data_IF_325091008968
#
_entry.id   IF_325091008968
#
_cell.length_a   1.000
_cell.length_b   1.000
_cell.length_c   1.000
_cell.angle_alpha   90.00
_cell.angle_beta   90.00
_cell.angle_gamma   90.00
#
_symmetry.space_group_name_H-M   'P 1'
#
loop_
_entity.id
_entity.type
_entity.pdbx_description
1 polymer ?
#
# COMPACT_ATOMS: atom_id res chain seq x y z
N UNK A 1 27.61 59.18 4.29
CA UNK A 1 28.16 57.71 4.27
C UNK A 1 27.22 56.78 3.63
N UNK A 2 27.42 56.18 2.97
CA UNK A 2 26.71 54.96 2.50
C UNK A 2 27.36 53.38 3.26
N UNK A 3 25.81 52.47 3.10
CA UNK A 3 26.40 51.55 2.76
C UNK A 3 24.37 50.47 3.39
N UNK A 4 23.77 50.16 2.01
CA UNK A 4 22.73 49.32 1.93
C UNK A 4 23.73 47.79 2.04
N UNK A 5 22.70 46.74 2.12
CA UNK A 5 22.75 45.32 1.57
C UNK A 5 21.64 44.68 2.04
N UNK A 6 20.33 44.26 1.00
CA UNK A 6 20.08 43.67 0.71
C UNK A 6 19.08 42.40 1.33
N UNK A 7 18.11 42.48 1.56
CA UNK A 7 16.88 41.29 0.98
C UNK A 7 16.76 39.84 1.85
N UNK A 8 15.84 39.26 1.91
CA UNK A 8 14.93 37.95 1.48
C UNK A 8 14.35 37.58 1.80
N UNK A 9 13.23 37.01 1.08
CA UNK A 9 11.68 36.65 1.36
C UNK A 9 11.90 35.40 2.64
N UNK A 10 11.02 35.34 3.20
CA UNK A 10 10.49 34.18 4.40
C UNK A 10 9.51 33.64 4.46
N UNK A 11 8.51 33.75 3.35
CA UNK A 11 7.02 32.98 3.22
C UNK A 11 6.82 32.03 2.48
N UNK A 12 7.57 31.16 1.94
CA UNK A 12 7.01 30.27 1.67
C UNK A 12 7.60 28.46 2.25
N UNK A 13 8.87 28.72 2.91
CA UNK A 13 9.70 27.33 3.37
C UNK A 13 8.78 26.61 4.40
N UNK A 14 7.69 27.22 5.16
CA UNK A 14 7.17 26.78 6.28
C UNK A 14 6.24 26.03 5.99
N UNK A 15 5.35 26.23 4.62
CA UNK A 15 4.30 25.75 4.66
C UNK A 15 4.37 24.22 4.24
N UNK A 16 5.62 24.44 2.55
CA UNK A 16 5.98 22.52 2.25
C UNK A 16 5.99 21.63 3.14
N UNK A 17 6.61 22.10 4.11
CA UNK A 17 7.34 21.21 5.62
C UNK A 17 6.54 21.06 6.64
N UNK A 18 5.38 21.45 6.77
CA UNK A 18 4.20 21.11 7.03
C UNK A 18 3.29 20.21 6.56
N UNK A 19 3.38 20.35 5.21
CA UNK A 19 2.41 19.26 4.22
C UNK A 19 3.36 18.01 4.21
N UNK A 20 4.44 18.19 3.72
CA UNK A 20 5.44 17.02 4.12
C UNK A 20 5.01 16.39 5.11
N UNK A 21 5.23 16.86 6.38
CA UNK A 21 4.82 16.39 7.69
C UNK A 21 3.80 16.28 8.13
N UNK A 22 2.86 16.05 7.79
CA UNK A 22 1.82 15.71 7.33
C UNK A 22 1.44 14.46 6.47
N UNK A 23 1.86 14.47 5.26
CA UNK A 23 1.97 13.35 4.93
C UNK A 23 2.67 12.21 5.42
N UNK A 24 3.95 12.70 5.46
CA UNK A 24 4.86 11.18 6.47
C UNK A 24 4.04 11.00 7.57
N UNK A 25 3.17 12.03 8.44
CA UNK A 25 2.46 11.54 9.98
C UNK A 25 1.28 11.14 9.35
N UNK A 26 0.56 11.38 8.54
CA UNK A 26 -0.25 10.05 7.95
C UNK A 26 -0.28 8.78 7.39
N UNK A 27 0.98 8.61 7.31
CA UNK A 27 2.00 7.24 6.34
C UNK A 27 2.54 6.82 7.64
N UNK A 28 3.00 7.10 8.72
CA UNK A 28 3.94 6.74 9.82
C UNK A 28 2.44 6.17 10.83
N UNK A 29 1.54 6.38 10.24
CA UNK A 29 -0.03 5.64 10.78
C UNK A 29 -0.41 4.28 10.61
N UNK A 30 0.78 3.58 10.07
CA UNK A 30 0.71 1.86 9.80
C UNK A 30 0.88 1.19 11.13
N UNK A 31 -1.01 1.12 11.71
CA UNK A 31 -1.60 0.80 12.49
C UNK A 31 -0.53 -0.91 12.80
N UNK A 32 -0.01 -1.29 13.28
CA UNK A 32 0.65 -2.93 13.81
C UNK A 32 -1.02 -3.68 14.22
N UNK A 33 -1.53 -4.12 12.93
CA UNK A 33 -2.74 -4.93 12.88
C UNK A 33 -2.00 -6.46 13.78
N UNK A 34 -2.13 -6.16 15.10
CA UNK A 34 -1.76 -7.50 15.91
C UNK A 34 -3.08 -8.16 16.02
N UNK A 35 -3.14 -8.96 15.52
CA UNK A 35 -4.29 -10.24 14.87
C UNK A 35 -4.01 -11.12 15.61
N UNK A 36 -4.39 -12.07 17.15
CA UNK A 36 -4.29 -12.57 17.62
C UNK A 36 -3.77 -14.44 16.82
N UNK A 37 -2.94 -14.53 17.17
CA UNK A 37 -2.83 -15.94 16.59
C UNK A 37 -3.96 -17.21 16.65
N UNK A 38 -4.60 -17.15 17.67
CA UNK A 38 -5.99 -17.62 17.74
C UNK A 38 -7.43 -17.98 16.75
N UNK A 39 -7.11 -16.61 16.16
CA UNK A 39 -8.12 -15.58 15.37
C UNK A 39 -7.42 -16.25 13.90
N UNK A 40 -5.91 -15.92 13.93
CA UNK A 40 -5.55 -16.66 12.47
C UNK A 40 -5.23 -17.72 12.04
N UNK A 41 -5.44 -18.68 13.48
CA UNK A 41 -5.43 -20.29 13.02
C UNK A 41 -7.43 -21.01 12.68
N UNK A 42 -7.76 -19.84 13.20
CA UNK A 42 -9.31 -20.38 13.00
C UNK A 42 -9.87 -19.65 11.21
N UNK A 43 -9.33 -18.46 11.24
CA UNK A 43 -9.44 -17.97 9.80
C UNK A 43 -8.65 -18.93 8.92
N UNK A 44 -7.11 -19.51 9.39
CA UNK A 44 -6.72 -19.69 8.21
C UNK A 44 -7.32 -21.66 7.70
N UNK A 45 -8.47 -22.09 8.53
CA UNK A 45 -9.33 -23.00 8.54
C UNK A 45 -10.82 -23.13 7.79
N UNK A 46 -10.93 -21.56 7.38
CA UNK A 46 -11.87 -20.86 6.55
C UNK A 46 -11.33 -20.37 5.61
N UNK A 47 -10.16 -19.77 5.42
CA UNK A 47 -9.85 -19.04 4.31
C UNK A 47 -8.91 -19.84 3.52
N UNK A 48 -8.57 -20.66 3.98
CA UNK A 48 -8.51 -22.50 2.98
C UNK A 48 -6.66 -21.47 2.65
N UNK A 49 -6.73 -21.87 1.00
CA UNK A 49 -5.39 -21.10 0.32
C UNK A 49 -5.46 -19.99 -0.20
N UNK A 50 -6.78 -19.62 -0.57
CA UNK A 50 -7.22 -18.51 -1.14
C UNK A 50 -7.30 -17.14 -0.90
N UNK A 51 -6.71 -17.15 0.49
CA UNK A 51 -6.85 -15.60 0.63
C UNK A 51 -5.47 -15.44 2.39
N UNK A 52 -5.57 -14.20 2.14
CA UNK A 52 -4.81 -13.64 3.39
C UNK A 52 -5.42 -14.35 5.13
N UNK A 53 -4.74 -15.11 5.47
CA UNK A 53 -5.02 -15.67 6.47
C UNK A 53 -4.94 -14.24 8.21
N UNK A 54 -6.07 -14.76 8.33
CA UNK A 54 -5.81 -13.54 9.59
C UNK A 54 -6.14 -11.93 9.22
N UNK A 55 -7.08 -11.56 8.05
CA UNK A 55 -7.04 -10.22 7.28
C UNK A 55 -8.29 -9.87 6.64
N UNK A 56 -8.69 -9.54 7.78
CA UNK A 56 -10.96 -8.94 7.46
C UNK A 56 -10.17 -7.87 6.47
N UNK A 57 -10.92 -7.96 4.98
CA UNK A 57 -10.76 -6.83 4.24
C UNK A 57 -11.79 -5.85 4.51
N UNK A 58 -12.76 -5.80 5.16
CA UNK A 58 -13.25 -4.44 6.45
C UNK A 58 -12.13 -3.75 6.94
N UNK A 59 -10.96 -4.40 7.48
CA UNK A 59 -10.03 -3.95 8.39
C UNK A 59 -9.18 -3.31 7.31
N UNK A 60 -8.85 -3.72 6.15
CA UNK A 60 -8.22 -2.63 5.46
C UNK A 60 -8.57 -1.57 5.15
N UNK A 61 -9.96 -1.94 4.67
CA UNK A 61 -10.99 -0.63 3.88
C UNK A 61 -11.21 0.53 5.24
N UNK A 62 -11.55 0.19 6.25
CA UNK A 62 -11.14 0.94 7.05
C UNK A 62 -9.89 2.12 7.74
N UNK A 63 -9.00 1.32 7.92
CA UNK A 63 -7.70 2.07 7.68
C UNK A 63 -7.74 2.75 6.14
N UNK A 64 -7.73 2.12 5.05
CA UNK A 64 -7.53 3.29 3.89
C UNK A 64 -8.85 4.58 4.37
N UNK A 65 -9.91 4.00 4.74
CA UNK A 65 -10.61 5.22 4.79
C UNK A 65 -9.84 6.26 5.57
N UNK A 66 -9.84 6.07 6.86
CA UNK A 66 -8.68 6.25 7.96
C UNK A 66 -7.52 7.66 7.67
N UNK A 67 -7.09 6.94 6.39
CA UNK A 67 -6.06 7.89 5.72
C UNK A 67 -6.63 8.71 4.42
N UNK A 68 -8.33 8.97 4.81
CA UNK A 68 -8.51 9.33 3.60
C UNK A 68 -8.88 8.89 2.18
N UNK A 69 -8.75 7.52 1.94
CA UNK A 69 -9.06 7.08 0.47
C UNK A 69 -10.83 7.02 0.25
N UNK A 70 -11.20 7.56 -0.53
CA UNK A 70 -13.08 7.25 -0.69
C UNK A 70 -12.52 5.50 -1.18
N UNK A 71 -13.13 4.80 -0.66
CA UNK A 71 -13.91 3.50 -0.75
C UNK A 71 -15.41 2.58 -1.33
N UNK A 72 -15.25 2.06 -2.33
CA UNK A 72 -16.27 1.88 -2.72
C UNK A 72 -16.05 0.36 -2.88
N UNK A 73 -17.67 -0.40 -2.43
CA UNK A 73 -17.58 -1.67 -2.59
C UNK A 73 -18.35 -2.20 -3.77
N UNK A 74 -17.45 -2.68 -4.74
CA UNK A 74 -17.58 -3.53 -5.77
C UNK A 74 -18.07 -4.75 -5.15
N UNK A 75 -19.17 -5.86 -6.50
CA UNK A 75 -19.62 -6.47 -5.72
C UNK A 75 -18.19 -7.94 -5.82
N UNK A 76 -17.68 -8.07 -6.20
CA UNK A 76 -16.02 -9.08 -6.45
C UNK A 76 -14.91 -7.95 -5.64
N UNK A 77 -14.74 -7.25 -5.04
CA UNK A 77 -13.32 -6.50 -4.61
C UNK A 77 -13.54 -4.80 -3.88
N UNK A 78 -13.07 -4.54 -3.41
CA UNK A 78 -13.61 -3.09 -2.18
C UNK A 78 -12.23 -2.16 -3.80
N UNK A 79 -12.71 -1.42 -4.15
CA UNK A 79 -11.97 -0.34 -4.62
C UNK A 79 -11.64 1.37 -3.89
N UNK A 80 -10.71 1.23 -3.42
CA UNK A 80 -10.11 2.51 -3.02
C UNK A 80 -9.17 3.65 -3.57
N UNK A 81 -9.65 4.79 -3.65
CA UNK A 81 -8.61 5.60 -4.23
C UNK A 81 -8.52 7.07 -3.12
N UNK A 82 -7.65 7.58 -3.67
CA UNK A 82 -6.89 8.73 -2.81
C UNK A 82 -5.99 9.62 -4.24
N UNK A 83 -6.57 10.78 -3.76
CA UNK A 83 -6.34 12.03 -5.01
C UNK A 83 -5.36 13.17 -3.76
N UNK A 84 -3.80 12.95 -4.58
CA UNK A 84 -3.17 13.81 -3.87
C UNK A 84 -2.62 14.90 -5.67
N UNK A 85 -3.60 16.15 -5.38
CA UNK A 85 -3.16 17.03 -7.00
C UNK A 85 -3.09 15.84 -8.59
N UNK A 86 -2.62 16.04 -8.13
CA UNK A 86 -2.34 14.91 -9.84
C UNK A 86 -1.96 13.48 -9.87
N UNK A 87 -1.30 12.98 -8.27
CA UNK A 87 -1.32 11.80 -7.96
C UNK A 87 -2.32 11.39 -7.40
N UNK A 88 -2.40 9.75 -7.73
CA UNK A 88 -3.74 9.14 -7.41
C UNK A 88 -3.01 7.73 -6.82
N UNK A 89 -3.74 7.50 -6.09
CA UNK A 89 -3.16 6.16 -4.88
C UNK A 89 -4.43 5.33 -5.03
N UNK A 90 -4.24 4.24 -6.01
CA UNK A 90 -5.44 3.01 -5.95
C UNK A 90 -5.25 1.95 -5.08
N UNK A 91 -6.00 1.03 -4.85
CA UNK A 91 -6.35 0.17 -4.27
C UNK A 91 -7.42 -1.18 -4.40
N UNK A 92 -7.02 -2.07 -5.36
CA UNK A 92 -8.58 -2.66 -5.51
C UNK A 92 -8.08 -4.05 -4.37
N UNK A 93 -8.93 -4.41 -3.49
CA UNK A 93 -9.14 -5.82 -2.65
C UNK A 93 -10.08 -6.80 -3.30
N UNK A 94 -9.58 -7.54 -3.67
CA UNK A 94 -10.12 -8.72 -4.13
C UNK A 94 -10.96 -9.73 -2.97
N UNK A 95 -12.21 -10.05 -3.06
CA UNK A 95 -12.47 -10.95 -2.45
C UNK A 95 -12.06 -12.85 -2.59
N UNK A 96 -12.21 -13.64 -1.74
CA UNK A 96 -12.14 -14.51 -2.05
C UNK A 96 -13.38 -15.82 -2.36
N UNK A 97 -13.85 -15.89 -3.62
CA UNK A 97 -14.82 -16.22 -3.92
C UNK A 97 -15.23 -17.70 -3.84
N UNK A 98 -14.33 -18.40 -3.37
CA UNK A 98 -14.30 -20.29 -2.66
C UNK A 98 -14.50 -19.97 -1.31
N UNK A 99 -14.79 -19.06 -0.41
CA UNK A 99 -14.61 -19.59 1.12
C UNK A 99 -16.07 -19.32 1.31
N UNK A 100 -16.43 -19.86 2.42
CA UNK A 100 -17.39 -19.47 3.27
C UNK A 100 -17.18 -17.96 3.82
N UNK A 101 -18.04 -17.33 4.04
CA UNK A 101 -17.89 -15.83 4.26
C UNK A 101 -16.70 -14.79 3.23
N UNK A 102 -16.96 -15.50 1.69
CA UNK A 102 -15.94 -14.92 0.84
C UNK A 102 -15.90 -12.98 1.02
N UNK A 103 -16.73 -12.32 1.33
CA UNK A 103 -17.42 -11.20 1.43
C UNK A 103 -15.98 -10.02 2.51
N UNK A 104 -15.66 -11.67 3.63
CA UNK A 104 -14.77 -10.51 4.46
C UNK A 104 -12.88 -10.96 4.20
N UNK A 105 -12.88 -11.98 3.20
CA UNK A 105 -11.60 -12.52 2.93
C UNK A 105 -10.75 -11.82 1.73
N UNK A 106 -9.39 -11.38 1.77
CA UNK A 106 -8.83 -10.66 0.73
C UNK A 106 -7.41 -11.87 -0.14
N UNK A 107 -8.13 -11.83 -1.55
CA UNK A 107 -7.62 -12.96 -1.78
C UNK A 107 -6.53 -12.86 -3.16
N UNK A 108 -6.66 -11.49 -3.43
CA UNK A 108 -5.85 -10.85 -4.03
C UNK A 108 -5.82 -9.65 -3.78
N UNK A 109 -4.45 -8.76 -4.03
CA UNK A 109 -4.12 -6.77 -4.01
C UNK A 109 -3.80 -6.71 -5.03
N UNK A 110 -4.62 -5.27 -5.71
CA UNK A 110 -3.70 -4.34 -6.81
C UNK A 110 -3.74 -3.11 -6.26
N UNK A 111 -2.41 -2.66 -6.09
CA UNK A 111 -2.08 -1.57 -5.62
C UNK A 111 -1.12 -0.22 -6.75
N UNK A 112 -1.68 0.69 -7.10
CA UNK A 112 -1.64 1.47 -8.04
C UNK A 112 -0.77 2.65 -7.67
N UNK A 113 -0.05 3.18 -8.16
CA UNK A 113 0.52 4.42 -7.96
C UNK A 113 0.21 5.07 -9.49
N UNK A 114 -0.54 6.16 -10.02
CA UNK A 114 -1.02 6.93 -10.77
C UNK A 114 -0.09 8.39 -11.06
N UNK A 115 0.90 8.54 -12.42
CA UNK A 115 1.34 10.00 -12.44
C UNK A 115 2.48 10.30 -11.00
N UNK A 116 3.46 9.22 -10.96
CA UNK A 116 4.00 9.60 -9.79
C UNK A 116 5.15 10.34 -9.99
N UNK A 117 5.17 11.72 -9.69
CA UNK A 117 6.22 12.42 -9.63
C UNK A 117 7.73 12.11 -8.68
N UNK A 118 8.90 13.31 -8.58
CA UNK A 118 9.93 12.82 -7.94
C UNK A 118 10.32 12.85 -6.84
N UNK A 119 8.78 13.54 -6.16
CA UNK A 119 8.50 13.96 -4.72
C UNK A 119 7.48 12.89 -4.13
N UNK A 120 6.86 12.25 -5.21
CA UNK A 120 5.72 11.25 -4.74
C UNK A 120 6.29 9.53 -4.91
N UNK A 121 7.04 9.75 -5.57
CA UNK A 121 7.82 8.14 -5.70
C UNK A 121 7.84 7.54 -4.83
N UNK A 122 8.33 7.94 -3.68
CA UNK A 122 8.99 7.42 -2.26
C UNK A 122 7.38 6.79 -2.15
N UNK A 123 6.52 8.24 -1.58
CA UNK A 123 5.18 7.54 -1.10
C UNK A 123 4.43 6.73 -1.93
N UNK A 124 4.31 6.20 -3.08
CA UNK A 124 3.83 5.02 -3.40
C UNK A 124 4.86 4.00 -3.31
N UNK A 125 5.98 3.84 -3.14
CA UNK A 125 6.61 3.13 -2.25
C UNK A 125 6.31 2.21 -0.91
N UNK A 126 6.09 3.34 -0.63
CA UNK A 126 5.43 2.98 0.82
C UNK A 126 4.24 2.51 1.23
N UNK A 127 3.31 3.11 0.17
CA UNK A 127 1.88 2.78 -0.45
C UNK A 127 1.90 1.15 -0.65
N UNK A 128 2.52 0.75 -1.84
CA UNK A 128 3.07 -0.78 -1.82
C UNK A 128 3.51 -1.61 -1.12
N UNK A 129 4.72 -0.81 -0.23
CA UNK A 129 4.96 -2.09 0.99
C UNK A 129 4.17 -2.16 1.95
N UNK A 130 3.49 -1.03 2.21
CA UNK A 130 1.88 -1.39 2.89
C UNK A 130 1.35 -2.74 3.00
N UNK A 131 0.64 -2.65 1.66
CA UNK A 131 -0.34 -3.64 1.23
C UNK A 131 0.73 -4.97 1.48
N UNK A 132 2.40 -5.38 0.38
CA UNK A 132 3.18 -6.65 0.19
C UNK A 132 3.27 -7.15 1.68
N UNK A 133 3.49 -6.25 2.75
CA UNK A 133 3.65 -7.01 4.45
C UNK A 133 2.38 -7.35 4.79
N UNK A 134 1.05 -7.12 4.45
CA UNK A 134 -0.03 -7.69 5.21
C UNK A 134 -0.02 -8.76 5.33
N UNK A 135 0.42 -10.15 4.17
CA UNK A 135 -0.01 -11.37 4.55
C UNK A 135 1.54 -11.71 5.90
N UNK A 136 3.07 -10.99 5.36
CA UNK A 136 3.93 -11.49 6.62
C UNK A 136 4.06 -10.59 7.95
N UNK A 137 3.01 -9.47 7.76
CA UNK A 137 3.04 -9.02 9.25
C UNK A 137 3.31 -9.40 10.77
N UNK A 138 3.53 -10.57 10.79
CA UNK A 138 3.81 -11.26 12.01
C UNK A 138 5.13 -12.16 12.13
N UNK A 139 5.51 -11.65 11.09
CA UNK A 139 6.76 -12.54 10.54
C UNK A 139 7.83 -11.42 10.05
N UNK A 140 8.87 -10.48 11.53
CA UNK A 140 9.59 -9.70 11.14
C UNK A 140 10.83 -9.54 9.75
N UNK A 141 11.14 -10.76 9.73
CA UNK A 141 12.35 -11.46 8.68
C UNK A 141 11.66 -11.41 7.07
N UNK A 142 10.44 -11.82 7.25
CA UNK A 142 9.95 -11.95 5.76
C UNK A 142 9.54 -10.43 4.91
N UNK A 143 8.81 -9.72 6.40
CA UNK A 143 8.40 -8.17 6.05
C UNK A 143 9.63 -7.83 5.27
N UNK A 144 10.82 -7.59 5.61
CA UNK A 144 12.04 -7.39 5.55
C UNK A 144 12.68 -7.76 4.20
N UNK A 145 12.37 -9.28 3.98
CA UNK A 145 12.38 -9.67 2.42
C UNK A 145 11.76 -8.85 1.20
N UNK A 146 10.56 -9.08 2.17
CA UNK A 146 9.73 -8.38 1.04
C UNK A 146 9.93 -6.54 0.65
N UNK A 147 9.92 -6.01 2.03
CA UNK A 147 10.64 -4.78 1.72
C UNK A 147 12.03 -4.39 0.76
N UNK A 148 12.86 -5.44 1.06
CA UNK A 148 14.17 -5.30 0.13
C UNK A 148 13.76 -5.16 -1.14
N UNK A 149 12.94 -6.63 -1.29
CA UNK A 149 12.65 -6.62 -2.72
C UNK A 149 12.20 -5.52 -3.59
N UNK A 150 10.76 -5.14 -2.98
CA UNK A 150 10.03 -4.11 -3.75
C UNK A 150 11.59 -2.70 -3.99
N UNK A 151 12.37 -2.41 -2.97
CA UNK A 151 13.05 -1.73 -2.95
C UNK A 151 13.90 -1.87 -4.32
N UNK A 152 13.95 -2.48 -4.54
CA UNK A 152 15.49 -3.32 -5.50
C UNK A 152 14.54 -3.25 -6.75
N UNK A 153 13.25 -3.49 -7.17
CA UNK A 153 12.05 -3.76 -8.27
C UNK A 153 12.11 -1.79 -8.84
N UNK A 154 12.36 -1.27 -7.58
CA UNK A 154 11.95 0.28 -7.74
C UNK A 154 12.75 0.89 -8.76
N UNK A 155 14.05 0.66 -8.72
CA UNK A 155 15.75 0.49 -9.40
C UNK A 155 15.66 0.04 -10.61
N UNK A 156 14.65 -1.08 -10.88
CA UNK A 156 14.78 -2.18 -11.93
C UNK A 156 13.67 -1.85 -12.68
N UNK A 157 13.81 -2.77 -13.94
CA UNK A 157 12.32 -3.17 -15.06
C UNK A 157 11.20 -3.71 -14.91
N UNK A 158 10.51 -4.19 -13.05
CA UNK A 158 9.72 -4.62 -12.72
C UNK A 158 10.12 -6.05 -13.13
N UNK A 159 9.43 -6.72 -11.78
CA UNK A 159 9.89 -8.69 -11.56
C UNK A 159 8.62 -8.74 -10.99
N UNK A 160 8.93 -10.31 -11.26
CA UNK A 160 8.12 -11.35 -10.34
C UNK A 160 8.86 -12.04 -9.02
N UNK A 161 8.52 -11.79 -7.80
CA UNK A 161 9.08 -12.44 -7.04
C UNK A 161 8.04 -13.28 -6.28
N UNK A 162 8.46 -14.99 -5.66
CA UNK A 162 7.92 -15.70 -4.88
C UNK A 162 8.66 -15.39 -3.85
N UNK A 163 7.79 -15.07 -2.59
CA UNK A 163 8.09 -15.06 -1.33
C UNK A 163 6.86 -16.18 -0.32
N UNK A 164 7.94 -16.97 -0.23
CA UNK A 164 6.66 -18.30 0.58
C UNK A 164 5.46 -18.45 -0.28
N UNK A 165 4.69 -18.59 0.13
CA UNK A 165 3.43 -19.37 -0.49
C UNK A 165 2.71 -17.67 -1.56
N UNK A 166 3.46 -16.64 -1.62
CA UNK A 166 2.88 -15.08 -2.22
C UNK A 166 3.89 -15.12 -3.45
N UNK A 167 3.03 -14.23 -5.02
CA UNK A 167 3.24 -14.38 -5.71
C UNK A 167 3.15 -12.38 -5.47
N UNK A 168 4.46 -12.01 -6.01
CA UNK A 168 4.12 -9.98 -6.32
C UNK A 168 4.78 -10.07 -7.90
N UNK A 169 4.07 -9.26 -8.25
CA UNK A 169 4.62 -8.97 -9.35
C UNK A 169 4.33 -7.21 -9.47
N UNK A 170 5.86 -6.67 -9.98
CA UNK A 170 5.87 -4.64 -9.76
C UNK A 170 6.14 -5.02 -11.27
N UNK A 171 4.83 -3.93 -11.82
CA UNK A 171 4.35 -3.65 -13.38
C UNK A 171 4.66 -1.95 -13.39
N UNK A 172 5.33 -1.58 -14.43
CA UNK A 172 5.53 -0.05 -14.99
C UNK A 172 5.08 -0.08 -16.41
N UNK A 173 3.66 0.90 -16.67
CA UNK A 173 3.17 1.67 -17.40
C UNK A 173 3.30 2.59 -17.86
N UNK A 174 4.24 2.60 -18.84
CA UNK A 174 4.51 4.56 -19.68
C UNK A 174 3.47 4.74 -19.65
N UNK A 175 2.07 4.10 -20.73
CA UNK A 175 0.75 4.60 -21.31
C UNK A 175 0.23 5.87 -20.39
N UNK A 176 0.12 5.35 -19.42
CA UNK A 176 -0.71 5.19 -18.02
C UNK A 176 0.00 6.24 -16.93
N UNK A 177 1.33 6.17 -17.13
CA UNK A 177 2.40 6.66 -15.48
C UNK A 177 2.40 6.27 -14.39
N UNK A 178 1.83 4.89 -14.84
CA UNK A 178 1.46 4.09 -13.80
C UNK A 178 2.59 3.04 -13.02
N UNK A 179 2.65 2.48 -11.54
CA UNK A 179 3.37 1.51 -10.95
C UNK A 179 2.31 0.99 -10.48
N UNK A 180 2.36 -0.33 -10.48
CA UNK A 180 1.01 -0.86 -10.08
C UNK A 180 1.98 -3.02 -9.21
N UNK A 181 2.27 -2.83 -8.06
CA UNK A 181 1.72 -3.97 -7.56
C UNK A 181 0.68 -4.60 -6.92
N UNK A 182 0.55 -6.03 -7.93
CA UNK A 182 -0.15 -7.16 -7.73
C UNK A 182 0.56 -8.14 -6.58
N UNK A 183 -0.36 -8.38 -5.75
CA UNK A 183 0.15 -9.79 -4.62
C UNK A 183 -1.06 -10.61 -4.59
N UNK A 184 -1.10 -11.69 -4.76
CA UNK A 184 -1.90 -13.39 -4.50
C UNK A 184 -1.09 -14.20 -3.96
N UNK A 185 -1.84 -15.28 -3.68
CA UNK A 185 -1.14 -16.15 -3.23
C UNK A 185 -0.92 -17.14 -4.08
N UNK A 186 -0.09 -18.31 -4.17
CA UNK A 186 0.38 -19.54 -5.22
C UNK A 186 -0.23 -20.32 -4.46
N UNK A 187 -0.75 -20.92 -5.76
CA UNK A 187 -1.94 -22.17 -5.06
C UNK A 187 -1.83 -23.60 -4.13
#
# INVERSE_FOLDING_TARGET
MTVELTRSGRGSRRITVVAIAAVVFLLAGVGAYAVASNVRKQDTKYCGHDCVPGLEIGTVVEALQGQGHTCADKRRFWSCELRIGKVRFEADLFRAVNVADFYEYISKVEARIINPDSTTAAAGLDYMSWFATLPHRDDPPTVKKVGGWLAEQIAGDGDIAFILDWEYALERNANTRSIELTMKRRH
#
